data_IF_247563135027
#
_entry.id   IF_247563135027
#
_cell.length_a   1.000
_cell.length_b   1.000
_cell.length_c   1.000
_cell.angle_alpha   90.00
_cell.angle_beta   90.00
_cell.angle_gamma   90.00
#
_symmetry.space_group_name_H-M   'P 1'
#
loop_
_entity.id
_entity.type
_entity.pdbx_description
1 polymer ?
#
# COMPACT_ATOMS: atom_id res chain seq x y z
N UNK A 1 -1.11 18.42 -11.52
CA UNK A 1 -1.78 17.24 -11.01
C UNK A 1 -2.60 17.47 -9.79
N UNK A 2 -3.82 17.07 -10.11
CA UNK A 2 -4.93 17.87 -8.83
C UNK A 2 -5.32 16.61 -7.56
N UNK A 3 -5.11 17.48 -6.48
CA UNK A 3 -5.67 16.53 -5.05
C UNK A 3 -6.49 16.23 -5.00
N UNK A 4 -7.25 16.61 -6.03
CA UNK A 4 -8.50 15.22 -6.15
C UNK A 4 -8.53 13.90 -6.72
N UNK A 5 -7.05 13.73 -7.51
CA UNK A 5 -6.86 12.63 -7.96
C UNK A 5 -6.28 11.62 -6.89
N UNK A 6 -5.48 12.29 -5.62
CA UNK A 6 -4.82 11.67 -5.06
C UNK A 6 -5.75 11.54 -3.76
N UNK A 7 -6.73 12.25 -3.60
CA UNK A 7 -7.79 11.97 -2.24
C UNK A 7 -8.78 10.96 -3.16
N UNK A 8 -9.39 10.80 -4.41
CA UNK A 8 -9.72 9.67 -5.31
C UNK A 8 -9.47 8.33 -4.78
N UNK A 9 -7.88 8.33 -5.38
CA UNK A 9 -6.89 7.06 -4.97
C UNK A 9 -6.81 6.59 -3.84
N UNK A 10 -6.83 7.14 -2.74
CA UNK A 10 -7.30 7.41 -1.19
C UNK A 10 -7.80 6.60 -0.95
N UNK A 11 -9.24 7.01 -0.82
CA UNK A 11 -10.09 6.93 -0.89
C UNK A 11 -10.90 5.40 -1.27
N UNK A 12 -10.63 5.00 -2.88
CA UNK A 12 -10.79 4.27 -3.16
C UNK A 12 -10.07 2.69 -2.64
N UNK A 13 -8.78 2.95 -2.62
CA UNK A 13 -7.60 2.30 -1.56
C UNK A 13 -8.32 2.05 -0.21
N UNK A 14 -8.68 2.72 0.63
CA UNK A 14 -8.91 2.57 1.97
C UNK A 14 -10.23 1.89 1.95
N UNK A 15 -11.27 1.94 1.63
CA UNK A 15 -12.65 1.26 1.00
C UNK A 15 -12.08 -0.34 0.85
N UNK A 16 -11.25 -0.56 -0.60
CA UNK A 16 -10.80 -1.64 -0.52
C UNK A 16 -10.06 -2.54 0.14
N UNK A 17 -9.21 -1.84 1.28
CA UNK A 17 -8.62 -2.45 2.47
C UNK A 17 -9.69 -2.73 3.67
N UNK A 18 -10.88 -1.69 3.87
CA UNK A 18 -12.20 -2.13 4.75
C UNK A 18 -12.53 -3.59 4.71
N UNK A 19 -12.91 -3.84 2.81
CA UNK A 19 -13.45 -4.64 2.24
C UNK A 19 -13.38 -6.20 2.68
N UNK A 20 -11.68 -5.71 2.26
CA UNK A 20 -10.58 -7.30 2.60
C UNK A 20 -10.21 -7.63 3.82
N UNK A 21 -10.12 -6.44 4.80
CA UNK A 21 -10.26 -7.11 5.76
C UNK A 21 -11.13 -7.62 6.91
N UNK A 22 -12.64 -7.39 6.38
CA UNK A 22 -13.67 -7.58 6.50
C UNK A 22 -13.98 -9.15 6.02
N UNK A 23 -13.84 -9.37 4.87
CA UNK A 23 -14.47 -10.41 3.77
C UNK A 23 -13.44 -11.38 4.43
N UNK A 24 -11.98 -11.07 4.76
CA UNK A 24 -10.76 -12.43 5.18
C UNK A 24 -10.39 -12.38 7.12
N UNK A 25 -11.49 -11.56 7.99
CA UNK A 25 -11.48 -11.65 9.16
C UNK A 25 -10.43 -11.31 9.70
N UNK A 26 -10.16 -10.28 9.67
CA UNK A 26 -8.92 -9.52 10.13
C UNK A 26 -9.20 -9.09 11.45
N UNK A 27 -8.66 -9.07 12.33
CA UNK A 27 -8.75 -8.82 14.26
C UNK A 27 -7.80 -7.83 14.47
N UNK A 28 -8.55 -7.52 15.67
CA UNK A 28 -7.74 -5.91 15.61
C UNK A 28 -6.72 -5.78 16.01
N UNK A 29 -5.51 -6.89 16.11
CA UNK A 29 -4.02 -6.61 15.76
C UNK A 29 -3.54 -7.34 14.31
N UNK A 30 -4.68 -7.47 14.01
CA UNK A 30 -4.02 -7.52 11.70
C UNK A 30 -3.87 -6.14 11.14
N UNK A 31 -2.52 -5.77 11.27
CA UNK A 31 -2.47 -4.83 10.99
C UNK A 31 -2.13 -4.86 9.28
N UNK A 32 -2.52 -4.15 8.28
CA UNK A 32 -1.87 -3.52 7.45
C UNK A 32 -0.40 -4.04 7.15
N UNK A 33 0.64 -3.73 6.48
CA UNK A 33 1.89 -3.28 6.15
C UNK A 33 2.11 -3.31 5.04
N UNK A 34 2.24 -1.95 4.35
CA UNK A 34 2.57 -1.27 2.81
C UNK A 34 3.53 -1.22 2.23
N UNK A 35 4.06 -1.09 1.01
CA UNK A 35 5.00 -1.32 0.05
C UNK A 35 4.66 -0.68 -1.04
N UNK A 36 5.39 0.21 -1.59
CA UNK A 36 5.01 0.76 -2.73
C UNK A 36 6.57 -0.58 -3.41
N UNK A 37 6.47 -0.66 -4.55
CA UNK A 37 6.75 -2.14 -5.18
C UNK A 37 6.67 -2.23 -7.13
N UNK A 38 7.57 -2.64 -7.34
CA UNK A 38 7.68 -2.76 -8.80
C UNK A 38 6.89 -3.76 -8.92
N UNK A 39 6.55 -4.07 -10.03
CA UNK A 39 5.31 -5.37 -10.39
C UNK A 39 6.19 -6.84 -10.18
N UNK A 40 7.56 -6.94 -10.03
CA UNK A 40 7.98 -7.93 -9.75
C UNK A 40 7.81 -8.31 -8.13
N UNK A 41 7.93 -7.23 -7.70
CA UNK A 41 8.33 -7.26 -6.03
C UNK A 41 6.40 -7.56 -5.40
N UNK A 42 5.91 -6.72 -6.71
CA UNK A 42 3.95 -6.75 -5.97
C UNK A 42 3.82 -8.14 -6.05
N UNK A 43 4.22 -9.19 -7.21
CA UNK A 43 4.76 -10.47 -7.68
C UNK A 43 4.65 -11.52 -6.08
N UNK A 44 5.89 -10.92 -6.03
CA UNK A 44 6.72 -12.01 -4.76
C UNK A 44 5.76 -11.86 -3.44
N UNK A 45 5.49 -10.27 -3.24
CA UNK A 45 4.46 -10.33 -2.06
C UNK A 45 2.97 -10.81 -2.13
N UNK A 46 2.45 -11.14 -3.49
CA UNK A 46 1.28 -11.32 -3.28
C UNK A 46 1.28 -12.74 -3.43
N UNK A 47 2.56 -13.88 -3.72
CA UNK A 47 2.64 -15.07 -3.13
C UNK A 47 3.12 -15.20 -2.37
N UNK A 48 3.65 -14.61 -1.09
CA UNK A 48 4.05 -14.71 0.39
C UNK A 48 3.00 -14.19 1.32
N UNK A 49 1.51 -13.89 0.98
CA UNK A 49 0.83 -12.90 1.93
C UNK A 49 -0.16 -13.41 1.24
N UNK A 50 -1.30 -13.82 2.28
CA UNK A 50 -2.94 -13.52 1.69
C UNK A 50 -3.79 -12.85 3.17
N UNK A 51 -4.59 -12.24 2.78
CA UNK A 51 -4.98 -11.41 1.44
C UNK A 51 -4.18 -10.41 1.53
N UNK A 52 -3.84 -9.73 0.11
CA UNK A 52 -3.43 -8.60 -0.20
C UNK A 52 -4.16 -7.77 -1.36
N UNK A 53 -4.00 -6.47 -0.65
CA UNK A 53 -4.38 -5.16 -2.10
C UNK A 53 -2.80 -4.86 -2.64
N UNK A 54 -3.43 -4.74 -4.01
CA UNK A 54 -2.25 -4.37 -4.98
C UNK A 54 -2.62 -3.34 -6.17
N UNK A 55 -2.79 -2.05 -6.50
CA UNK A 55 -3.35 -1.18 -7.04
C UNK A 55 -1.99 -0.19 -7.88
N UNK A 56 -2.19 -0.61 -9.04
CA UNK A 56 -1.22 0.02 -10.03
C UNK A 56 -1.38 1.49 -9.67
N UNK A 57 -0.09 2.58 -9.82
CA UNK A 57 -0.74 4.30 -9.49
C UNK A 57 0.82 4.65 -10.31
N UNK A 58 1.03 5.42 -10.85
CA UNK A 58 2.06 6.54 -11.20
C UNK A 58 2.69 6.67 -10.20
N UNK A 59 4.03 6.92 -10.62
CA UNK A 59 5.47 6.85 -9.49
C UNK A 59 5.13 8.98 -8.96
N UNK A 60 4.03 9.53 -9.51
CA UNK A 60 3.81 10.81 -9.42
C UNK A 60 3.46 11.13 -7.98
N UNK A 61 1.73 10.05 -7.37
CA UNK A 61 0.92 10.10 -6.73
C UNK A 61 1.59 9.17 -5.90
N UNK A 62 2.28 8.23 -5.79
CA UNK A 62 2.25 6.62 -5.46
C UNK A 62 2.55 7.13 -3.67
N UNK A 63 3.69 8.15 -3.19
CA UNK A 63 4.22 8.44 -1.91
C UNK A 63 3.04 9.24 -1.57
N UNK A 64 2.12 9.84 -2.04
CA UNK A 64 0.95 11.13 -1.17
C UNK A 64 0.10 10.22 -0.86
N UNK A 65 -0.28 8.92 -1.49
CA UNK A 65 -1.42 8.43 -1.71
C UNK A 65 -0.78 7.77 -0.29
N UNK A 66 0.21 7.02 -0.38
CA UNK A 66 0.83 6.01 0.91
C UNK A 66 0.71 6.64 1.77
N UNK A 67 1.13 8.31 1.77
CA UNK A 67 0.70 9.06 2.86
C UNK A 67 -0.39 9.20 3.78
N UNK A 68 -1.39 9.85 2.85
CA UNK A 68 -2.66 9.98 2.56
C UNK A 68 -3.44 8.33 3.28
N UNK A 69 -3.15 7.17 3.02
CA UNK A 69 -3.74 6.28 3.69
C UNK A 69 -3.38 5.68 4.88
N UNK A 70 -2.12 6.01 5.06
CA UNK A 70 -1.12 5.79 6.60
C UNK A 70 -2.19 6.75 7.46
N UNK A 71 -2.05 7.59 6.78
CA UNK A 71 -3.03 8.99 7.89
C UNK A 71 -4.04 8.60 8.10
N UNK A 72 -5.15 8.23 7.19
CA UNK A 72 -6.83 7.42 7.49
C UNK A 72 -6.47 6.44 8.07
N UNK A 73 -5.95 5.50 8.74
CA UNK A 73 -5.55 4.28 9.25
C UNK A 73 -4.96 4.55 10.27
N UNK A 74 -4.57 6.13 10.71
CA UNK A 74 -4.00 6.43 11.92
C UNK A 74 -3.19 5.28 12.10
N UNK A 75 -2.07 5.15 11.38
CA UNK A 75 -0.98 4.29 11.67
C UNK A 75 0.51 4.88 11.33
N UNK A 76 1.69 4.78 12.34
CA UNK A 76 2.71 5.86 12.35
C UNK A 76 3.40 5.14 10.96
N UNK A 77 4.54 6.56 10.61
CA UNK A 77 5.39 5.91 9.19
C UNK A 77 6.30 5.14 9.98
N UNK A 78 6.55 4.16 9.38
CA UNK A 78 8.07 3.56 9.68
C UNK A 78 9.52 4.19 8.93
N UNK A 79 10.63 3.63 9.20
CA UNK A 79 11.59 4.49 9.47
C UNK A 79 12.12 4.60 7.62
N UNK A 80 11.69 3.38 6.83
CA UNK A 80 11.84 3.37 5.82
C UNK A 80 11.23 4.19 4.72
N UNK A 81 9.94 4.65 5.34
CA UNK A 81 8.89 5.61 4.50
C UNK A 81 9.80 7.17 4.65
N UNK A 82 10.65 7.42 5.64
CA UNK A 82 11.28 8.82 5.81
C UNK A 82 12.01 8.65 4.45
N UNK A 83 12.74 7.91 3.64
CA UNK A 83 13.90 7.94 2.83
C UNK A 83 13.48 7.63 1.57
N UNK A 84 11.89 7.49 1.16
CA UNK A 84 11.98 7.33 0.22
C UNK A 84 11.58 8.74 -1.12
N UNK A 85 12.24 9.35 -1.57
CA UNK A 85 12.06 10.00 -2.69
C UNK A 85 12.31 9.91 -3.92
N UNK A 86 11.08 10.98 -4.78
CA UNK A 86 10.67 10.28 -5.99
C UNK A 86 12.02 10.13 -6.98
N UNK A 87 13.16 10.05 -6.91
CA UNK A 87 14.58 9.44 -7.58
C UNK A 87 14.28 7.96 -7.41
N UNK A 88 13.93 7.36 -6.33
CA UNK A 88 14.22 6.02 -5.90
C UNK A 88 13.06 5.62 -6.27
N UNK A 89 11.68 6.31 -6.78
CA UNK A 89 10.66 5.75 -6.66
C UNK A 89 10.77 5.17 -8.57
N UNK A 90 11.38 6.90 -9.02
CA UNK A 90 11.77 6.16 -10.56
C UNK A 90 12.87 5.13 -11.03
N UNK A 91 13.55 5.56 -10.70
CA UNK A 91 15.22 4.42 -10.76
C UNK A 91 14.34 2.92 -10.03
N UNK A 92 13.74 2.56 -9.19
CA UNK A 92 13.44 1.43 -8.96
C UNK A 92 12.17 1.17 -9.13
N UNK A 93 11.55 1.86 -10.78
CA UNK A 93 10.15 1.60 -11.24
C UNK A 93 8.82 1.02 -10.52
N UNK A 94 9.21 1.53 -9.71
CA UNK A 94 7.86 1.52 -8.19
C UNK A 94 6.80 2.16 -8.78
N UNK A 95 6.11 1.04 -8.82
CA UNK A 95 4.45 1.85 -10.01
C UNK A 95 2.78 0.78 -9.05
N UNK A 96 3.32 0.50 -7.97
CA UNK A 96 2.28 0.16 -7.30
C UNK A 96 2.42 0.44 -5.82
N UNK A 97 1.19 0.20 -5.11
CA UNK A 97 1.08 0.73 -3.80
C UNK A 97 0.36 -1.03 -3.45
N UNK A 98 1.11 -1.77 -2.91
CA UNK A 98 0.90 -2.86 -2.21
C UNK A 98 0.78 -2.63 -0.49
N UNK A 99 -0.42 -3.71 -0.34
CA UNK A 99 -0.77 -3.90 1.09
C UNK A 99 -0.95 -5.06 1.86
N UNK A 100 -0.55 -5.51 2.71
CA UNK A 100 -0.91 -7.19 3.10
C UNK A 100 0.05 -7.25 4.59
N UNK A 101 -0.41 -8.59 4.90
CA UNK A 101 -0.19 -8.52 6.35
C UNK A 101 0.95 -9.79 6.55
N UNK A 102 2.18 -9.19 7.43
CA UNK A 102 3.57 -10.24 7.93
C UNK A 102 2.57 -11.64 8.47
N UNK A 103 2.08 -11.18 9.32
CA UNK A 103 1.11 -12.25 10.42
C UNK A 103 0.26 -13.41 9.71
N UNK A 104 0.30 -13.13 8.23
CA UNK A 104 -0.69 -13.97 7.64
C UNK A 104 0.34 -14.49 6.05
N UNK A 105 0.92 -15.11 6.10
CA UNK A 105 1.49 -16.35 5.53
C UNK A 105 0.77 -16.85 4.28
N UNK A 106 0.85 -16.99 3.16
CA UNK A 106 0.14 -17.80 2.21
C UNK A 106 0.65 -19.14 2.40
N UNK A 107 -0.12 -19.76 2.93
CA UNK A 107 0.42 -21.42 2.87
C UNK A 107 -0.30 -22.09 1.94
#
# INVERSE_FOLDING_TARGET
MSEQTIEIQTKMYLYDLTNLAKEHGFKADDNWEFSMASNADRIKIQRNFFPTAATKMGPEILLQVLNSVKAGLKQSYTRDDSQVDKRTIIADELDYLVAFNPKRPRT
#
